data_IF_772832450879
#
_entry.id   IF_772832450879
#
_cell.length_a   1.000
_cell.length_b   1.000
_cell.length_c   1.000
_cell.angle_alpha   90.00
_cell.angle_beta   90.00
_cell.angle_gamma   90.00
#
_symmetry.space_group_name_H-M   'P 1'
#
loop_
_entity.id
_entity.type
_entity.pdbx_description
1 polymer ?
2 branched ?
3 branched ?
4 non-polymer ?
5 non-polymer ?
6 non-polymer ?
7 water ?
#
# COMPACT_ATOMS: atom_id res chain seq x y z
N UNK A 1 22.45 11.92 5.89
CA UNK A 1 23.51 12.77 5.28
C UNK A 1 22.87 13.95 4.58
N UNK A 2 22.53 13.74 3.30
CA UNK A 2 21.90 14.78 2.49
C UNK A 2 20.55 14.16 2.14
N UNK A 3 19.59 15.02 1.79
CA UNK A 3 18.27 14.55 1.43
C UNK A 3 18.40 13.74 0.13
N UNK A 4 17.67 12.63 0.05
CA UNK A 4 17.72 11.84 -1.15
C UNK A 4 16.93 12.52 -2.26
N UNK A 5 17.44 12.42 -3.48
CA UNK A 5 16.77 12.99 -4.65
C UNK A 5 16.50 11.82 -5.62
N UNK A 6 15.31 11.82 -6.19
CA UNK A 6 14.88 10.81 -7.14
C UNK A 6 15.53 11.11 -8.49
N UNK A 7 16.80 10.74 -8.61
CA UNK A 7 17.54 11.00 -9.84
C UNK A 7 17.54 9.86 -10.84
N UNK A 8 17.12 8.67 -10.43
CA UNK A 8 17.12 7.52 -11.35
C UNK A 8 15.75 7.14 -11.90
N UNK A 9 15.77 6.45 -13.04
CA UNK A 9 14.54 5.97 -13.65
C UNK A 9 14.45 4.54 -13.16
N UNK A 10 13.35 3.86 -13.46
CA UNK A 10 13.15 2.47 -13.03
C UNK A 10 14.01 1.48 -13.82
N UNK A 11 14.35 0.38 -13.18
CA UNK A 11 15.09 -0.66 -13.87
C UNK A 11 14.04 -1.36 -14.76
N UNK A 12 14.50 -2.04 -15.80
CA UNK A 12 13.58 -2.75 -16.68
C UNK A 12 13.07 -3.95 -15.92
N UNK A 13 11.76 -4.10 -15.88
CA UNK A 13 11.13 -5.19 -15.17
C UNK A 13 10.83 -6.30 -16.14
N UNK A 14 11.66 -7.36 -16.11
CA UNK A 14 11.47 -8.54 -16.98
C UNK A 14 10.83 -9.71 -16.22
N UNK A 15 10.85 -9.60 -14.88
CA UNK A 15 10.22 -10.58 -13.96
C UNK A 15 10.35 -10.08 -12.54
N UNK A 16 9.88 -10.89 -11.59
CA UNK A 16 9.94 -10.53 -10.16
C UNK A 16 10.62 -11.64 -9.38
N UNK A 17 11.54 -11.25 -8.50
CA UNK A 17 12.21 -12.27 -7.68
C UNK A 17 11.71 -12.10 -6.23
N UNK A 18 11.85 -13.15 -5.40
CA UNK A 18 11.42 -13.12 -4.00
C UNK A 18 12.36 -12.19 -3.22
N UNK A 19 11.77 -11.29 -2.45
CA UNK A 19 12.50 -10.31 -1.64
C UNK A 19 12.38 -10.59 -0.13
N UNK A 20 11.15 -10.70 0.36
CA UNK A 20 10.92 -10.99 1.77
C UNK A 20 9.61 -11.70 2.00
N UNK A 21 9.55 -12.49 3.07
CA UNK A 21 8.36 -13.26 3.44
C UNK A 21 8.54 -13.57 4.90
N UNK A 22 7.57 -13.22 5.72
CA UNK A 22 7.74 -13.48 7.15
C UNK A 22 7.03 -14.71 7.73
N UNK A 23 6.09 -15.31 6.99
CA UNK A 23 5.40 -16.50 7.49
C UNK A 23 4.85 -16.26 8.90
N UNK A 24 4.36 -15.04 9.13
CA UNK A 24 3.86 -14.62 10.44
C UNK A 24 2.78 -15.50 11.09
N UNK A 25 1.75 -15.87 10.33
CA UNK A 25 0.66 -16.68 10.86
C UNK A 25 1.10 -18.11 11.23
N UNK A 26 1.96 -18.72 10.39
CA UNK A 26 2.49 -20.05 10.65
C UNK A 26 3.24 -20.03 11.96
N UNK A 27 4.26 -19.18 12.01
CA UNK A 27 5.11 -19.06 13.20
C UNK A 27 4.34 -18.65 14.43
N UNK A 28 3.39 -17.74 14.25
CA UNK A 28 2.58 -17.21 15.35
C UNK A 28 1.62 -18.19 15.97
N UNK A 29 1.47 -19.37 15.35
CA UNK A 29 0.59 -20.39 15.90
C UNK A 29 1.19 -20.86 17.24
N UNK A 30 2.51 -20.67 17.42
CA UNK A 30 3.18 -21.08 18.64
C UNK A 30 4.31 -20.13 19.07
N UNK A 31 4.06 -18.83 18.99
CA UNK A 31 5.02 -17.85 19.45
C UNK A 31 4.31 -16.50 19.53
N UNK A 32 4.94 -15.57 20.23
CA UNK A 32 4.36 -14.26 20.48
C UNK A 32 4.33 -13.23 19.36
N UNK A 33 3.55 -13.56 18.33
CA UNK A 33 3.40 -12.72 17.16
C UNK A 33 2.14 -11.85 17.29
N UNK A 34 2.31 -10.54 17.08
CA UNK A 34 1.21 -9.62 17.16
C UNK A 34 0.24 -9.82 15.99
N UNK A 35 -1.03 -9.54 16.24
CA UNK A 35 -2.04 -9.61 15.21
C UNK A 35 -1.89 -8.28 14.44
N UNK A 36 -1.91 -8.33 13.12
CA UNK A 36 -1.77 -7.10 12.33
C UNK A 36 -2.69 -7.16 11.11
N UNK A 37 -2.58 -6.10 10.30
CA UNK A 37 -3.21 -5.93 8.98
C UNK A 37 -2.63 -4.61 8.45
N UNK A 38 -2.91 -4.29 7.19
CA UNK A 38 -2.42 -3.07 6.55
C UNK A 38 -0.89 -2.94 6.60
N UNK A 39 -0.16 -3.99 6.18
CA UNK A 39 1.30 -3.95 6.22
C UNK A 39 1.88 -3.28 4.98
N UNK A 40 3.19 -3.02 5.02
CA UNK A 40 3.91 -2.45 3.89
C UNK A 40 5.38 -2.62 4.19
N UNK A 41 6.24 -2.15 3.29
CA UNK A 41 7.67 -2.24 3.48
C UNK A 41 8.23 -0.83 3.22
N UNK A 42 9.34 -0.49 3.89
CA UNK A 42 9.91 0.83 3.70
C UNK A 42 11.37 0.75 4.12
N UNK A 43 12.22 1.42 3.33
CA UNK A 43 13.65 1.45 3.57
C UNK A 43 14.20 2.76 4.11
N UNK A 44 15.26 2.59 4.87
CA UNK A 44 16.06 3.65 5.45
C UNK A 44 17.35 3.49 4.63
N UNK A 45 18.27 4.46 4.71
CA UNK A 45 19.52 4.31 3.96
C UNK A 45 20.33 3.06 4.29
N UNK A 46 20.19 2.53 5.51
CA UNK A 46 20.96 1.38 5.91
C UNK A 46 20.21 0.08 6.19
N UNK A 47 18.89 0.09 6.04
CA UNK A 47 18.10 -1.10 6.36
C UNK A 47 16.72 -0.99 5.74
N UNK A 48 16.10 -2.12 5.40
CA UNK A 48 14.72 -2.13 4.89
C UNK A 48 13.94 -2.95 5.92
N UNK A 49 12.75 -2.45 6.28
CA UNK A 49 11.91 -3.08 7.30
C UNK A 49 10.44 -3.30 6.91
N UNK A 50 9.81 -4.27 7.58
CA UNK A 50 8.39 -4.59 7.40
C UNK A 50 7.66 -3.68 8.38
N UNK A 51 6.48 -3.21 7.95
CA UNK A 51 5.62 -2.29 8.72
C UNK A 51 4.20 -2.82 8.69
N UNK A 52 3.39 -2.43 9.68
CA UNK A 52 1.98 -2.82 9.76
C UNK A 52 1.25 -2.18 10.94
N UNK A 53 -0.06 -2.33 10.96
CA UNK A 53 -0.88 -1.79 12.04
C UNK A 53 -1.23 -2.93 12.98
N UNK A 54 -0.58 -2.94 14.15
CA UNK A 54 -0.83 -3.94 15.16
C UNK A 54 -2.23 -3.80 15.69
N UNK A 55 -2.74 -4.89 16.28
CA UNK A 55 -4.05 -4.87 16.93
C UNK A 55 -3.88 -4.88 18.46
N UNK A 56 -2.63 -4.76 18.94
CA UNK A 56 -2.39 -4.74 20.37
C UNK A 56 -2.75 -6.03 21.10
N UNK A 57 -2.39 -7.17 20.48
CA UNK A 57 -2.66 -8.48 21.05
C UNK A 57 -1.92 -9.48 20.16
N UNK A 58 -1.62 -10.66 20.71
CA UNK A 58 -0.99 -11.74 19.92
C UNK A 58 -2.14 -12.54 19.25
N UNK A 59 -1.79 -13.35 18.26
CA UNK A 59 -2.77 -14.15 17.52
C UNK A 59 -3.38 -15.21 18.45
N UNK A 60 -2.54 -15.89 19.22
CA UNK A 60 -3.02 -16.90 20.18
C UNK A 60 -3.67 -16.30 21.43
N UNK A 61 -3.40 -15.02 21.70
CA UNK A 61 -3.97 -14.37 22.86
C UNK A 61 -5.47 -14.30 22.73
N UNK A 62 -6.17 -14.30 23.86
CA UNK A 62 -7.63 -14.23 23.86
C UNK A 62 -8.16 -12.91 23.29
N UNK A 63 -7.36 -11.85 23.37
CA UNK A 63 -7.76 -10.54 22.82
C UNK A 63 -7.76 -10.50 21.30
N UNK A 64 -7.36 -11.60 20.66
CA UNK A 64 -7.36 -11.68 19.19
C UNK A 64 -8.82 -11.76 18.71
N UNK A 65 -9.72 -12.09 19.63
CA UNK A 65 -11.11 -12.18 19.28
C UNK A 65 -11.60 -10.79 18.97
N UNK A 66 -12.10 -10.58 17.75
CA UNK A 66 -12.63 -9.27 17.40
C UNK A 66 -11.74 -8.40 16.52
N UNK A 67 -10.54 -8.88 16.23
CA UNK A 67 -9.59 -8.12 15.40
C UNK A 67 -9.95 -7.91 13.94
N UNK A 68 -11.15 -8.32 13.55
CA UNK A 68 -11.62 -8.03 12.20
C UNK A 68 -11.88 -6.48 12.14
N UNK A 69 -12.18 -5.86 13.28
CA UNK A 69 -12.44 -4.43 13.32
C UNK A 69 -11.23 -3.60 12.96
N UNK A 70 -11.51 -2.48 12.29
CA UNK A 70 -10.50 -1.59 11.79
C UNK A 70 -9.85 -0.56 12.67
N UNK A 71 -10.61 0.08 13.54
CA UNK A 71 -10.08 1.18 14.30
C UNK A 71 -10.38 1.07 15.77
N UNK A 72 -9.36 0.92 16.58
CA UNK A 72 -9.59 0.82 18.02
C UNK A 72 -8.46 1.58 18.62
N UNK A 73 -8.53 1.79 19.91
CA UNK A 73 -7.49 2.51 20.60
C UNK A 73 -6.27 1.61 20.84
N UNK A 74 -6.32 0.35 20.42
CA UNK A 74 -5.21 -0.57 20.68
C UNK A 74 -4.30 -0.85 19.50
N UNK A 75 -4.45 -0.08 18.45
CA UNK A 75 -3.65 -0.25 17.26
C UNK A 75 -2.49 0.73 17.24
N UNK A 76 -1.44 0.35 16.51
CA UNK A 76 -0.27 1.19 16.39
C UNK A 76 0.55 0.78 15.19
N UNK A 77 1.23 1.75 14.57
CA UNK A 77 2.10 1.43 13.45
C UNK A 77 3.37 0.85 14.08
N UNK A 78 3.76 -0.33 13.65
CA UNK A 78 4.98 -0.95 14.15
C UNK A 78 5.86 -1.34 12.96
N UNK A 79 7.16 -1.45 13.18
CA UNK A 79 8.07 -1.90 12.13
C UNK A 79 8.93 -2.99 12.78
N UNK A 80 9.50 -3.86 11.97
CA UNK A 80 10.32 -4.93 12.51
C UNK A 80 11.25 -5.42 11.40
N UNK A 81 12.33 -6.16 11.77
CA UNK A 81 13.35 -6.52 10.77
C UNK A 81 12.74 -7.30 9.61
N UNK A 82 13.27 -7.01 8.42
CA UNK A 82 12.83 -7.64 7.17
C UNK A 82 12.73 -9.16 7.27
N UNK A 83 11.56 -9.65 6.89
CA UNK A 83 11.26 -11.05 6.86
C UNK A 83 11.12 -11.76 8.19
N UNK A 84 11.25 -11.02 9.29
CA UNK A 84 10.98 -11.60 10.60
C UNK A 84 9.47 -11.45 10.75
N UNK A 85 8.84 -12.15 11.71
CA UNK A 85 7.44 -11.82 12.01
C UNK A 85 7.34 -10.65 13.01
N UNK A 86 6.19 -9.97 13.03
CA UNK A 86 5.94 -8.91 14.01
C UNK A 86 5.66 -9.54 15.39
N UNK A 87 6.70 -9.63 16.21
CA UNK A 87 6.53 -10.22 17.54
C UNK A 87 6.46 -9.14 18.61
N UNK A 88 5.98 -9.52 19.76
CA UNK A 88 5.88 -8.59 20.85
C UNK A 88 7.26 -8.05 21.24
N UNK A 89 8.27 -8.90 21.07
CA UNK A 89 9.64 -8.58 21.44
C UNK A 89 10.52 -7.90 20.39
N UNK A 90 10.19 -7.95 19.11
CA UNK A 90 11.04 -7.31 18.11
C UNK A 90 10.34 -6.15 17.38
N UNK A 91 9.09 -5.85 17.72
CA UNK A 91 8.38 -4.78 17.03
C UNK A 91 8.60 -3.41 17.64
N UNK A 92 8.88 -2.42 16.79
CA UNK A 92 9.13 -1.07 17.24
C UNK A 92 7.93 -0.22 16.88
N UNK A 93 7.33 0.42 17.88
CA UNK A 93 6.18 1.26 17.61
C UNK A 93 6.63 2.61 17.04
N UNK A 94 6.13 2.95 15.86
CA UNK A 94 6.43 4.21 15.24
C UNK A 94 5.47 5.31 15.74
N UNK A 95 4.22 4.96 15.99
CA UNK A 95 3.18 5.88 16.47
C UNK A 95 1.88 5.11 16.68
N UNK A 96 0.98 5.73 17.43
CA UNK A 96 -0.31 5.18 17.79
C UNK A 96 -1.43 5.59 16.83
N UNK A 97 -2.22 4.63 16.35
CA UNK A 97 -3.29 4.93 15.42
C UNK A 97 -3.75 3.79 14.54
N UNK A 98 -4.75 4.06 13.70
CA UNK A 98 -5.36 3.04 12.85
C UNK A 98 -5.26 3.22 11.34
N UNK A 99 -4.43 4.16 10.92
CA UNK A 99 -4.19 4.45 9.51
C UNK A 99 -2.84 5.14 9.53
N UNK A 100 -1.96 4.78 8.60
CA UNK A 100 -0.61 5.37 8.60
C UNK A 100 0.13 5.39 7.27
N UNK A 101 1.29 6.03 7.30
CA UNK A 101 2.23 6.09 6.19
C UNK A 101 3.59 6.38 6.85
N UNK A 102 4.67 6.18 6.10
CA UNK A 102 6.01 6.40 6.62
C UNK A 102 6.99 6.41 5.46
N UNK A 103 8.05 7.19 5.59
CA UNK A 103 9.09 7.25 4.58
C UNK A 103 10.31 7.97 5.09
N UNK A 104 11.48 7.56 4.59
CA UNK A 104 12.75 8.16 4.98
C UNK A 104 13.11 9.17 3.90
N UNK A 105 13.58 10.35 4.32
CA UNK A 105 13.92 11.37 3.35
C UNK A 105 15.39 11.40 3.03
N UNK A 106 16.14 10.48 3.59
CA UNK A 106 17.57 10.45 3.32
C UNK A 106 18.35 10.82 4.55
N UNK A 107 17.76 11.67 5.38
CA UNK A 107 18.38 12.11 6.61
C UNK A 107 17.74 11.35 7.78
N UNK A 108 16.41 11.37 7.82
CA UNK A 108 15.69 10.69 8.87
C UNK A 108 14.28 10.32 8.39
N UNK A 109 13.53 9.60 9.23
CA UNK A 109 12.21 9.15 8.85
C UNK A 109 11.01 9.94 9.37
N UNK A 110 9.97 10.01 8.55
CA UNK A 110 8.75 10.66 8.92
C UNK A 110 7.70 9.54 8.99
N UNK A 111 6.95 9.46 10.09
CA UNK A 111 5.87 8.47 10.23
C UNK A 111 4.59 9.21 10.62
N UNK A 112 3.47 8.84 10.02
CA UNK A 112 2.21 9.52 10.30
C UNK A 112 1.15 8.51 10.75
N UNK A 113 0.51 8.80 11.88
CA UNK A 113 -0.55 7.91 12.39
C UNK A 113 -1.77 8.75 12.69
N UNK A 114 -2.92 8.23 12.31
CA UNK A 114 -4.17 8.91 12.53
C UNK A 114 -4.92 8.07 13.53
N UNK A 115 -5.54 8.73 14.50
CA UNK A 115 -6.33 8.04 15.52
C UNK A 115 -7.56 8.90 15.83
N UNK A 116 -8.51 8.34 16.56
CA UNK A 116 -9.67 9.11 16.91
C UNK A 116 -10.93 8.33 16.61
N UNK A 117 -12.07 8.83 17.09
CA UNK A 117 -13.39 8.34 16.69
C UNK A 117 -13.63 8.78 15.24
N UNK A 118 -14.60 8.16 14.58
CA UNK A 118 -14.92 8.49 13.20
C UNK A 118 -15.14 9.96 12.90
N UNK A 119 -15.79 10.68 13.80
CA UNK A 119 -16.05 12.11 13.57
C UNK A 119 -15.07 13.09 14.19
N UNK A 120 -13.95 12.62 14.74
CA UNK A 120 -13.00 13.51 15.40
C UNK A 120 -11.56 13.00 15.35
N UNK A 121 -11.17 12.39 14.24
CA UNK A 121 -9.82 11.88 14.11
C UNK A 121 -8.82 13.00 13.87
N UNK A 122 -7.55 12.66 14.03
CA UNK A 122 -6.46 13.60 13.84
C UNK A 122 -5.19 12.84 13.49
N UNK A 123 -4.36 13.44 12.66
CA UNK A 123 -3.12 12.83 12.26
C UNK A 123 -1.98 13.51 13.04
N UNK A 124 -0.99 12.73 13.46
CA UNK A 124 0.19 13.34 14.08
C UNK A 124 1.41 12.81 13.33
N UNK A 125 2.14 13.78 12.79
CA UNK A 125 3.32 13.59 11.98
C UNK A 125 4.56 13.65 12.87
N UNK A 126 5.26 12.51 12.90
CA UNK A 126 6.50 12.30 13.66
C UNK A 126 7.64 12.41 12.66
N UNK A 127 8.74 13.00 13.11
CA UNK A 127 9.92 13.15 12.29
C UNK A 127 11.12 12.95 13.21
N UNK A 128 12.03 12.05 12.85
CA UNK A 128 13.18 11.76 13.69
C UNK A 128 12.71 11.21 15.05
N UNK A 129 11.65 10.42 15.02
CA UNK A 129 11.03 9.78 16.19
C UNK A 129 10.41 10.67 17.24
N UNK A 130 10.06 11.89 16.84
CA UNK A 130 9.43 12.90 17.71
C UNK A 130 8.19 13.45 17.02
N UNK A 131 7.14 13.75 17.80
CA UNK A 131 5.96 14.39 17.20
C UNK A 131 6.28 15.83 16.90
N UNK A 132 5.97 16.25 15.67
CA UNK A 132 6.25 17.59 15.19
C UNK A 132 4.99 18.39 14.79
N UNK A 133 4.09 17.74 14.06
CA UNK A 133 2.87 18.40 13.58
C UNK A 133 1.60 17.58 13.78
N UNK A 134 0.46 18.29 13.93
CA UNK A 134 -0.82 17.62 14.07
C UNK A 134 -1.83 18.27 13.14
N UNK A 135 -2.72 17.45 12.56
CA UNK A 135 -3.75 17.93 11.63
C UNK A 135 -5.09 17.34 12.06
N UNK A 136 -6.07 18.20 12.30
CA UNK A 136 -7.37 17.75 12.74
C UNK A 136 -8.23 17.37 11.55
N UNK A 137 -9.15 16.45 11.77
CA UNK A 137 -10.07 16.03 10.73
C UNK A 137 -10.74 17.29 10.12
N UNK A 138 -10.91 17.31 8.80
CA UNK A 138 -11.53 18.45 8.14
C UNK A 138 -12.92 18.12 7.61
N UNK A 139 -13.27 16.84 7.57
CA UNK A 139 -14.56 16.43 7.07
C UNK A 139 -15.32 15.61 8.11
N UNK A 140 -14.69 15.39 9.26
CA UNK A 140 -15.30 14.65 10.35
C UNK A 140 -15.84 13.29 9.93
N UNK A 141 -15.12 12.60 9.08
CA UNK A 141 -15.57 11.29 8.64
C UNK A 141 -14.36 10.40 8.25
N UNK A 142 -13.77 9.79 9.27
CA UNK A 142 -12.65 8.89 9.13
C UNK A 142 -11.46 9.39 8.30
N UNK A 143 -10.76 10.39 8.84
CA UNK A 143 -9.53 10.92 8.20
C UNK A 143 -8.70 9.64 8.01
N UNK A 144 -8.12 9.46 6.83
CA UNK A 144 -7.37 8.23 6.57
C UNK A 144 -6.27 8.48 5.55
N UNK A 145 -5.27 7.63 5.50
CA UNK A 145 -4.19 7.89 4.59
C UNK A 145 -3.77 6.68 3.77
N UNK A 146 -2.51 6.67 3.32
CA UNK A 146 -1.99 5.65 2.40
C UNK A 146 -1.98 4.19 2.73
N UNK A 147 -1.51 3.85 3.94
CA UNK A 147 -1.36 2.47 4.38
C UNK A 147 -0.15 1.83 3.70
N UNK A 148 0.71 2.66 3.11
CA UNK A 148 1.99 2.19 2.52
C UNK A 148 2.97 3.37 2.55
N UNK A 149 4.23 3.16 2.20
CA UNK A 149 5.20 4.25 2.28
C UNK A 149 4.95 5.49 1.40
N UNK A 150 5.31 6.65 1.93
CA UNK A 150 5.24 7.89 1.17
C UNK A 150 6.61 7.95 0.46
N UNK A 151 6.87 8.99 -0.33
CA UNK A 151 8.16 9.10 -1.03
C UNK A 151 8.61 10.55 -0.89
N UNK A 152 9.91 10.76 -0.77
CA UNK A 152 10.51 12.07 -0.61
C UNK A 152 11.48 12.44 -1.74
N UNK A 153 11.62 13.74 -1.95
CA UNK A 153 12.56 14.27 -2.93
C UNK A 153 13.07 15.60 -2.38
N UNK A 154 14.38 15.67 -2.17
CA UNK A 154 15.02 16.86 -1.61
C UNK A 154 14.36 17.36 -0.31
N UNK A 155 13.93 16.43 0.54
CA UNK A 155 13.33 16.85 1.79
C UNK A 155 11.84 16.94 1.72
N UNK A 156 11.26 17.05 0.52
CA UNK A 156 9.78 17.15 0.41
C UNK A 156 9.17 15.77 0.24
N UNK A 157 8.31 15.41 1.18
CA UNK A 157 7.62 14.10 1.18
C UNK A 157 6.11 14.31 1.12
N UNK A 158 5.51 14.21 -0.08
CA UNK A 158 4.05 14.36 -0.25
C UNK A 158 3.28 13.17 0.33
N UNK A 159 2.09 13.42 0.89
CA UNK A 159 1.28 12.35 1.44
C UNK A 159 -0.17 12.64 1.05
N UNK A 160 -0.90 11.59 0.65
CA UNK A 160 -2.30 11.76 0.25
C UNK A 160 -3.22 11.30 1.37
N UNK A 161 -4.15 12.17 1.78
CA UNK A 161 -5.13 11.88 2.81
C UNK A 161 -6.54 12.01 2.22
N UNK A 162 -7.51 11.36 2.85
CA UNK A 162 -8.90 11.49 2.44
C UNK A 162 -9.72 11.59 3.73
N UNK A 163 -10.73 12.45 3.73
CA UNK A 163 -11.62 12.60 4.86
C UNK A 163 -12.97 12.81 4.20
N UNK A 164 -13.96 12.06 4.68
CA UNK A 164 -15.32 12.14 4.14
C UNK A 164 -15.81 10.76 3.73
N UNK A 165 -16.95 10.71 3.06
CA UNK A 165 -17.55 9.44 2.62
C UNK A 165 -16.67 8.46 1.83
N UNK A 166 -17.00 7.18 1.95
CA UNK A 166 -16.30 6.09 1.26
C UNK A 166 -17.17 5.63 0.10
N UNK A 167 -18.37 6.21 0.04
CA UNK A 167 -19.35 5.83 -0.96
C UNK A 167 -19.97 7.04 -1.65
N UNK A 168 -19.22 8.14 -1.68
CA UNK A 168 -19.68 9.36 -2.32
C UNK A 168 -18.48 10.27 -2.40
N UNK A 169 -18.62 11.47 -2.98
CA UNK A 169 -17.45 12.38 -3.06
C UNK A 169 -16.93 12.73 -1.67
N UNK A 170 -15.60 12.75 -1.56
CA UNK A 170 -14.94 13.02 -0.29
C UNK A 170 -13.91 14.13 -0.47
N UNK A 171 -13.24 14.53 0.59
CA UNK A 171 -12.23 15.58 0.49
C UNK A 171 -10.82 15.02 0.64
N UNK A 172 -10.19 14.82 -0.51
CA UNK A 172 -8.84 14.31 -0.58
C UNK A 172 -7.88 15.49 -0.64
N UNK A 173 -6.78 15.38 0.10
CA UNK A 173 -5.78 16.44 0.15
C UNK A 173 -4.38 15.86 -0.02
N UNK A 174 -3.52 16.66 -0.64
CA UNK A 174 -2.14 16.26 -0.83
C UNK A 174 -1.34 17.25 0.00
N UNK A 175 -0.69 16.74 1.03
CA UNK A 175 0.15 17.55 1.88
C UNK A 175 1.58 17.35 1.48
N UNK A 176 2.35 18.43 1.47
CA UNK A 176 3.77 18.38 1.17
C UNK A 176 4.50 18.71 2.46
N UNK A 177 5.10 17.69 3.06
CA UNK A 177 5.82 17.87 4.32
C UNK A 177 7.32 17.94 4.09
N UNK A 178 8.01 18.66 4.97
CA UNK A 178 9.46 18.75 4.95
C UNK A 178 9.86 18.83 6.42
N UNK A 179 10.63 17.84 6.89
CA UNK A 179 11.04 17.78 8.28
C UNK A 179 9.82 17.75 9.21
N UNK A 180 8.76 17.10 8.76
CA UNK A 180 7.55 16.95 9.55
C UNK A 180 6.68 18.17 9.59
N UNK A 181 7.10 19.25 8.95
CA UNK A 181 6.31 20.47 8.94
C UNK A 181 5.55 20.60 7.61
N UNK A 182 4.39 21.25 7.65
CA UNK A 182 3.61 21.42 6.43
C UNK A 182 4.11 22.59 5.59
N UNK A 183 4.58 22.30 4.38
CA UNK A 183 5.01 23.36 3.50
C UNK A 183 3.80 23.88 2.75
N UNK A 184 2.90 22.97 2.37
CA UNK A 184 1.73 23.32 1.55
C UNK A 184 0.80 22.11 1.46
N UNK A 185 -0.47 22.36 1.16
CA UNK A 185 -1.43 21.29 0.91
C UNK A 185 -2.35 21.79 -0.20
N UNK A 186 -2.83 20.88 -1.03
CA UNK A 186 -3.74 21.18 -2.14
C UNK A 186 -4.93 20.26 -1.94
N UNK A 187 -6.13 20.70 -2.36
CA UNK A 187 -7.19 19.75 -2.70
C UNK A 187 -6.90 18.93 -3.96
N UNK A 188 -7.45 17.72 -3.97
CA UNK A 188 -7.29 16.87 -5.11
C UNK A 188 -7.85 17.58 -6.35
N UNK A 189 -7.16 17.40 -7.47
CA UNK A 189 -7.59 17.96 -8.73
C UNK A 189 -7.43 16.84 -9.74
N UNK A 190 -7.91 17.07 -10.95
CA UNK A 190 -7.80 16.06 -11.99
C UNK A 190 -9.13 15.36 -12.19
N UNK A 191 -9.11 14.23 -12.87
CA UNK A 191 -10.32 13.50 -13.14
C UNK A 191 -10.65 12.34 -12.20
N UNK A 192 -9.78 12.05 -11.22
CA UNK A 192 -10.06 10.96 -10.28
C UNK A 192 -11.29 11.39 -9.49
N UNK A 193 -12.30 10.53 -9.39
CA UNK A 193 -13.52 10.92 -8.67
C UNK A 193 -13.54 10.56 -7.19
N UNK A 194 -12.67 9.66 -6.77
CA UNK A 194 -12.58 9.23 -5.37
C UNK A 194 -11.20 8.63 -5.16
N UNK A 195 -10.56 9.01 -4.06
CA UNK A 195 -9.21 8.55 -3.73
C UNK A 195 -9.09 7.97 -2.32
N UNK A 196 -8.46 6.80 -2.23
CA UNK A 196 -8.19 6.13 -0.95
C UNK A 196 -6.96 5.25 -1.08
N UNK A 197 -6.19 5.17 0.01
CA UNK A 197 -5.01 4.31 0.11
C UNK A 197 -4.00 4.27 -1.04
N UNK A 198 -3.38 5.42 -1.33
CA UNK A 198 -2.42 5.51 -2.42
C UNK A 198 -1.10 4.77 -2.21
N UNK A 199 -0.68 4.05 -3.26
CA UNK A 199 0.57 3.32 -3.28
C UNK A 199 1.50 4.13 -4.20
N UNK A 200 2.59 4.63 -3.64
CA UNK A 200 3.46 5.50 -4.40
C UNK A 200 4.89 5.05 -4.57
N UNK A 201 5.55 5.60 -5.58
CA UNK A 201 6.97 5.33 -5.83
C UNK A 201 7.46 6.55 -6.59
N UNK A 202 8.76 6.78 -6.61
CA UNK A 202 9.29 7.93 -7.33
C UNK A 202 10.44 7.58 -8.26
N UNK A 203 10.56 8.34 -9.35
CA UNK A 203 11.65 8.14 -10.32
C UNK A 203 11.76 9.42 -11.09
N UNK A 204 13.00 9.80 -11.39
CA UNK A 204 13.28 11.01 -12.16
C UNK A 204 12.46 12.24 -11.71
N UNK A 205 12.56 12.57 -10.42
CA UNK A 205 11.87 13.71 -9.81
C UNK A 205 10.36 13.77 -9.97
N UNK A 206 9.72 12.61 -10.14
CA UNK A 206 8.25 12.53 -10.23
C UNK A 206 7.76 11.40 -9.31
N UNK A 207 6.66 11.64 -8.59
CA UNK A 207 6.10 10.64 -7.67
C UNK A 207 4.75 10.17 -8.28
N UNK A 208 4.64 8.86 -8.50
CA UNK A 208 3.40 8.27 -9.06
C UNK A 208 2.69 7.49 -7.97
N UNK A 209 1.39 7.73 -7.84
CA UNK A 209 0.57 7.04 -6.83
C UNK A 209 -0.60 6.34 -7.48
N UNK A 210 -0.75 5.04 -7.23
CA UNK A 210 -1.86 4.25 -7.75
C UNK A 210 -2.71 4.03 -6.50
N UNK A 211 -3.91 4.57 -6.52
CA UNK A 211 -4.77 4.51 -5.37
C UNK A 211 -5.99 3.65 -5.69
N UNK A 212 -7.07 3.95 -5.02
CA UNK A 212 -8.31 3.16 -5.16
C UNK A 212 -9.51 4.10 -5.07
N UNK A 213 -10.47 3.84 -5.96
CA UNK A 213 -11.73 4.58 -6.01
C UNK A 213 -12.73 3.62 -5.37
N UNK A 214 -12.94 3.80 -4.08
CA UNK A 214 -13.85 2.92 -3.36
C UNK A 214 -15.28 3.07 -3.80
N UNK A 215 -15.65 4.30 -4.13
CA UNK A 215 -17.02 4.63 -4.53
C UNK A 215 -17.54 3.97 -5.81
N UNK A 216 -16.88 4.21 -6.93
CA UNK A 216 -17.36 3.68 -8.21
C UNK A 216 -16.40 2.92 -9.11
N UNK A 217 -15.11 3.22 -9.02
CA UNK A 217 -14.14 2.64 -9.92
C UNK A 217 -13.49 1.29 -9.67
N UNK A 218 -13.47 0.48 -10.74
CA UNK A 218 -12.85 -0.83 -10.77
C UNK A 218 -11.48 -0.72 -11.45
N UNK A 219 -11.29 0.41 -12.15
CA UNK A 219 -9.99 0.75 -12.73
C UNK A 219 -9.40 1.60 -11.57
N UNK A 220 -8.09 1.77 -11.52
CA UNK A 220 -7.48 2.55 -10.44
C UNK A 220 -7.18 3.98 -10.82
N UNK A 221 -7.55 4.93 -9.95
CA UNK A 221 -7.08 6.32 -10.02
C UNK A 221 -5.57 6.43 -9.79
N UNK A 222 -4.97 7.38 -10.50
CA UNK A 222 -3.54 7.61 -10.42
C UNK A 222 -3.29 9.09 -10.24
N UNK A 223 -2.44 9.39 -9.25
CA UNK A 223 -2.03 10.76 -8.92
C UNK A 223 -0.54 10.86 -9.18
N UNK A 224 -0.16 11.84 -10.00
CA UNK A 224 1.25 12.08 -10.30
C UNK A 224 1.59 13.43 -9.64
N UNK A 225 2.63 13.39 -8.81
CA UNK A 225 3.05 14.55 -8.07
C UNK A 225 4.43 15.06 -8.47
N UNK A 226 4.53 16.38 -8.57
CA UNK A 226 5.82 17.02 -8.86
C UNK A 226 6.23 17.55 -7.49
N UNK A 227 7.21 16.89 -6.82
CA UNK A 227 7.55 17.34 -5.47
C UNK A 227 8.34 18.66 -5.41
N UNK A 228 8.74 19.20 -6.55
CA UNK A 228 9.48 20.47 -6.55
C UNK A 228 8.46 21.61 -6.69
N UNK A 229 7.62 21.53 -7.71
CA UNK A 229 6.58 22.50 -7.93
C UNK A 229 5.48 22.32 -6.88
N UNK A 230 5.48 21.14 -6.25
CA UNK A 230 4.47 20.81 -5.25
C UNK A 230 3.08 20.98 -5.86
N UNK A 231 2.89 20.33 -7.01
CA UNK A 231 1.63 20.34 -7.76
C UNK A 231 1.39 18.88 -8.18
N UNK A 232 0.19 18.57 -8.67
CA UNK A 232 -0.12 17.19 -9.08
C UNK A 232 -1.27 17.16 -10.08
N UNK A 233 -1.51 15.99 -10.64
CA UNK A 233 -2.62 15.76 -11.56
C UNK A 233 -3.22 14.43 -11.16
N UNK A 234 -4.40 14.11 -11.70
CA UNK A 234 -5.03 12.83 -11.42
C UNK A 234 -5.83 12.34 -12.63
N UNK A 235 -5.88 11.02 -12.79
CA UNK A 235 -6.64 10.36 -13.85
C UNK A 235 -6.82 8.92 -13.40
N UNK A 236 -7.24 8.07 -14.33
CA UNK A 236 -7.39 6.64 -14.03
C UNK A 236 -6.51 5.88 -15.01
N UNK A 237 -6.15 4.67 -14.64
CA UNK A 237 -5.39 3.81 -15.55
C UNK A 237 -6.39 3.53 -16.69
N UNK A 238 -6.04 3.95 -17.91
CA UNK A 238 -6.88 3.75 -19.09
C UNK A 238 -7.14 2.28 -19.44
N UNK A 239 -6.18 1.43 -19.17
CA UNK A 239 -6.27 0.01 -19.53
C UNK A 239 -7.57 -0.74 -19.19
N UNK A 240 -8.04 -1.62 -20.11
CA UNK A 240 -9.13 -2.56 -19.84
C UNK A 240 -8.79 -3.70 -18.86
N UNK A 241 -7.50 -3.82 -18.51
CA UNK A 241 -7.08 -4.83 -17.54
C UNK A 241 -7.38 -4.19 -16.16
N UNK A 242 -8.60 -4.41 -15.68
CA UNK A 242 -9.07 -3.82 -14.43
C UNK A 242 -8.35 -4.38 -13.21
N UNK A 243 -7.94 -3.49 -12.31
CA UNK A 243 -7.17 -3.96 -11.18
C UNK A 243 -7.68 -3.78 -9.75
N UNK A 244 -8.93 -3.36 -9.57
CA UNK A 244 -9.43 -3.30 -8.20
C UNK A 244 -10.10 -4.65 -7.91
N UNK A 245 -10.67 -4.78 -6.71
CA UNK A 245 -11.40 -6.00 -6.31
C UNK A 245 -12.41 -5.64 -5.21
N UNK A 246 -13.65 -6.14 -5.29
CA UNK A 246 -14.26 -6.86 -6.42
C UNK A 246 -14.30 -6.00 -7.69
N UNK A 247 -14.50 -6.61 -8.84
CA UNK A 247 -14.51 -5.86 -10.09
C UNK A 247 -15.31 -6.68 -11.10
N UNK A 248 -15.79 -6.03 -12.17
CA UNK A 248 -16.44 -6.80 -13.25
C UNK A 248 -15.36 -7.41 -14.14
N UNK A 249 -15.77 -8.26 -15.07
CA UNK A 249 -14.81 -8.90 -15.98
C UNK A 249 -14.17 -7.84 -16.85
N UNK A 250 -12.95 -8.10 -17.30
CA UNK A 250 -12.22 -7.16 -18.17
C UNK A 250 -12.98 -6.90 -19.46
N UNK A 251 -13.19 -5.62 -19.82
CA UNK A 251 -13.68 -5.22 -21.16
C UNK A 251 -12.52 -5.19 -22.16
N UNK A 252 -12.78 -4.67 -23.35
CA UNK A 252 -11.74 -4.57 -24.36
C UNK A 252 -11.29 -3.14 -24.40
N UNK A 253 -12.03 -2.25 -23.75
CA UNK A 253 -11.64 -0.85 -23.68
C UNK A 253 -11.94 -0.31 -22.27
N UNK A 254 -10.97 0.37 -21.69
CA UNK A 254 -11.12 0.91 -20.35
C UNK A 254 -11.54 2.36 -20.36
N UNK A 255 -11.37 3.03 -19.23
CA UNK A 255 -11.71 4.44 -19.11
C UNK A 255 -10.52 5.22 -18.54
N UNK A 256 -10.20 6.34 -19.20
CA UNK A 256 -9.08 7.20 -18.79
C UNK A 256 -9.38 8.26 -17.76
N UNK A 257 -10.61 8.76 -17.77
CA UNK A 257 -10.99 9.83 -16.86
C UNK A 257 -12.26 9.68 -16.04
N UNK A 258 -12.77 8.46 -15.93
CA UNK A 258 -13.97 8.21 -15.15
C UNK A 258 -13.74 6.85 -14.58
N UNK A 259 -14.34 6.56 -13.41
CA UNK A 259 -14.30 5.20 -12.86
C UNK A 259 -14.95 4.21 -13.82
N UNK A 260 -14.40 3.01 -13.94
CA UNK A 260 -15.02 2.04 -14.79
C UNK A 260 -16.08 1.38 -13.93
N UNK A 261 -17.34 1.35 -14.41
CA UNK A 261 -18.45 0.98 -13.53
C UNK A 261 -18.65 -0.52 -13.42
N UNK A 262 -19.57 -0.91 -12.54
CA UNK A 262 -19.88 -2.31 -12.36
C UNK A 262 -19.85 -2.72 -10.91
N UNK A 263 -19.04 -2.03 -10.12
CA UNK A 263 -18.94 -2.36 -8.69
C UNK A 263 -18.84 -1.08 -7.90
N UNK A 264 -19.73 -0.95 -6.91
CA UNK A 264 -19.76 0.23 -6.06
C UNK A 264 -19.36 -0.03 -4.63
N UNK A 265 -18.94 1.04 -3.99
CA UNK A 265 -18.58 1.06 -2.58
C UNK A 265 -17.80 -0.10 -2.05
N UNK A 266 -16.65 -0.37 -2.65
CA UNK A 266 -15.78 -1.43 -2.21
C UNK A 266 -14.49 -1.36 -3.02
N UNK A 267 -13.47 -2.07 -2.56
CA UNK A 267 -12.21 -2.07 -3.27
C UNK A 267 -11.10 -2.57 -2.36
N UNK A 268 -9.88 -2.60 -2.89
CA UNK A 268 -8.73 -3.07 -2.13
C UNK A 268 -7.54 -2.19 -2.51
N UNK A 269 -6.68 -1.92 -1.53
CA UNK A 269 -5.47 -1.13 -1.79
C UNK A 269 -4.67 -1.94 -2.79
N UNK A 270 -4.17 -1.28 -3.83
CA UNK A 270 -3.38 -1.94 -4.84
C UNK A 270 -2.32 -1.00 -5.38
N UNK A 271 -1.61 -1.40 -6.43
CA UNK A 271 -0.56 -0.56 -6.97
C UNK A 271 -0.22 -0.91 -8.40
N UNK A 272 0.70 -0.13 -8.96
CA UNK A 272 1.19 -0.35 -10.32
C UNK A 272 2.49 0.41 -10.57
N UNK A 273 3.21 0.00 -11.59
CA UNK A 273 4.41 0.72 -12.00
C UNK A 273 4.07 1.14 -13.42
N UNK A 274 3.94 2.45 -13.61
CA UNK A 274 3.54 3.01 -14.91
C UNK A 274 4.75 3.67 -15.54
N UNK A 275 5.34 2.98 -16.50
CA UNK A 275 6.57 3.45 -17.11
C UNK A 275 6.63 3.06 -18.60
N UNK A 276 5.68 3.54 -19.40
CA UNK A 276 5.63 3.25 -20.82
C UNK A 276 5.51 1.75 -21.07
N UNK A 277 6.39 1.21 -21.91
CA UNK A 277 6.35 -0.23 -22.16
C UNK A 277 6.72 -1.02 -20.90
N UNK A 278 7.51 -0.42 -20.01
CA UNK A 278 7.95 -1.04 -18.76
C UNK A 278 6.86 -0.83 -17.67
N UNK A 279 5.62 -1.12 -18.03
CA UNK A 279 4.47 -0.97 -17.12
C UNK A 279 3.98 -2.34 -16.62
N UNK A 280 3.85 -2.49 -15.31
CA UNK A 280 3.38 -3.73 -14.70
C UNK A 280 2.26 -3.46 -13.69
N UNK A 281 1.15 -4.20 -13.82
CA UNK A 281 -0.03 -4.05 -12.96
C UNK A 281 -0.17 -5.24 -12.04
N UNK A 282 -0.49 -4.99 -10.77
CA UNK A 282 -0.71 -6.09 -9.84
C UNK A 282 -2.22 -6.14 -9.62
N UNK A 283 -2.73 -7.32 -9.32
CA UNK A 283 -4.14 -7.49 -9.06
C UNK A 283 -4.48 -8.88 -8.53
N UNK A 284 -5.61 -8.99 -7.86
CA UNK A 284 -6.06 -10.28 -7.35
C UNK A 284 -6.49 -11.04 -8.61
N UNK A 285 -6.46 -12.37 -8.55
CA UNK A 285 -6.88 -13.17 -9.67
C UNK A 285 -8.40 -13.16 -9.68
N UNK A 286 -9.00 -13.41 -8.52
CA UNK A 286 -10.44 -13.38 -8.40
C UNK A 286 -11.03 -12.00 -8.65
N UNK A 287 -12.14 -11.94 -9.40
CA UNK A 287 -12.81 -10.66 -9.64
C UNK A 287 -13.82 -10.46 -8.51
N UNK A 288 -14.01 -11.48 -7.69
CA UNK A 288 -14.99 -11.39 -6.61
C UNK A 288 -14.42 -11.22 -5.21
N UNK A 289 -13.28 -11.84 -4.92
CA UNK A 289 -12.73 -11.72 -3.57
C UNK A 289 -11.21 -11.51 -3.56
N UNK A 290 -10.66 -11.30 -2.37
CA UNK A 290 -9.23 -11.06 -2.15
C UNK A 290 -8.56 -12.40 -2.14
N UNK A 291 -8.47 -12.91 -3.35
CA UNK A 291 -8.01 -14.24 -3.61
C UNK A 291 -7.02 -14.19 -4.76
N UNK A 292 -5.86 -14.80 -4.54
CA UNK A 292 -4.84 -14.84 -5.56
C UNK A 292 -4.19 -13.48 -5.83
N UNK A 293 -3.09 -13.51 -6.58
CA UNK A 293 -2.38 -12.30 -6.93
C UNK A 293 -1.45 -12.56 -8.08
N UNK A 294 -1.46 -11.66 -9.07
CA UNK A 294 -0.61 -11.77 -10.25
C UNK A 294 -0.11 -10.40 -10.70
N UNK A 295 1.04 -10.39 -11.39
CA UNK A 295 1.63 -9.19 -11.97
C UNK A 295 1.44 -9.36 -13.49
N UNK A 296 0.94 -8.32 -14.16
CA UNK A 296 0.72 -8.33 -15.59
C UNK A 296 1.43 -7.14 -16.26
N UNK A 297 2.23 -7.41 -17.28
CA UNK A 297 2.94 -6.37 -18.02
C UNK A 297 1.93 -5.86 -19.05
N UNK A 298 1.52 -4.60 -18.89
CA UNK A 298 0.55 -4.05 -19.78
C UNK A 298 1.13 -2.77 -20.32
N UNK A 299 1.85 -2.87 -21.47
CA UNK A 299 2.58 -1.72 -22.01
C UNK A 299 1.64 -0.54 -22.18
N UNK A 300 2.07 0.61 -21.66
CA UNK A 300 1.32 1.86 -21.73
C UNK A 300 -0.06 1.85 -21.10
N UNK A 301 -0.27 1.02 -20.07
CA UNK A 301 -1.57 0.93 -19.37
C UNK A 301 -2.19 2.28 -18.99
N UNK A 302 -1.37 3.18 -18.47
CA UNK A 302 -1.87 4.48 -18.03
C UNK A 302 -2.57 5.31 -19.12
N UNK A 303 -2.04 5.26 -20.33
CA UNK A 303 -2.55 6.08 -21.39
C UNK A 303 -3.23 5.40 -22.58
N UNK A 304 -3.13 4.08 -22.65
CA UNK A 304 -3.71 3.32 -23.76
C UNK A 304 -4.97 2.58 -23.28
N UNK A 305 -6.15 3.03 -23.73
CA UNK A 305 -7.42 2.43 -23.28
C UNK A 305 -7.79 1.07 -23.86
N UNK A 306 -6.87 0.46 -24.58
CA UNK A 306 -7.10 -0.86 -25.14
C UNK A 306 -5.91 -1.76 -24.81
N UNK A 307 -4.99 -1.28 -23.98
CA UNK A 307 -3.81 -2.06 -23.60
C UNK A 307 -4.16 -3.36 -22.89
N UNK A 308 -3.53 -4.44 -23.33
CA UNK A 308 -3.75 -5.78 -22.78
C UNK A 308 -2.39 -6.42 -22.44
N UNK A 309 -2.39 -7.52 -21.69
CA UNK A 309 -1.12 -8.05 -21.18
C UNK A 309 -0.19 -8.64 -22.24
N UNK A 310 1.11 -8.47 -22.04
CA UNK A 310 2.10 -9.04 -22.95
C UNK A 310 3.01 -10.07 -22.26
N UNK A 311 2.89 -10.13 -20.94
CA UNK A 311 3.69 -11.04 -20.13
C UNK A 311 3.06 -11.01 -18.76
N UNK A 312 3.39 -11.99 -17.93
CA UNK A 312 2.78 -11.97 -16.61
C UNK A 312 3.51 -12.86 -15.63
N UNK A 313 3.16 -12.76 -14.34
CA UNK A 313 3.77 -13.62 -13.34
C UNK A 313 2.80 -13.80 -12.20
N UNK A 314 2.50 -15.06 -11.86
CA UNK A 314 1.58 -15.37 -10.77
C UNK A 314 2.39 -15.28 -9.48
N UNK A 315 1.80 -14.61 -8.49
CA UNK A 315 2.44 -14.41 -7.21
C UNK A 315 1.79 -15.30 -6.13
N UNK A 316 0.46 -15.31 -6.13
CA UNK A 316 -0.32 -16.09 -5.17
C UNK A 316 -1.41 -16.79 -5.97
N UNK A 317 -1.57 -18.10 -5.76
CA UNK A 317 -2.61 -18.86 -6.46
C UNK A 317 -4.01 -18.41 -6.07
N UNK A 318 -4.93 -18.52 -7.00
CA UNK A 318 -6.31 -18.12 -6.74
C UNK A 318 -6.94 -18.95 -5.65
N UNK A 319 -6.29 -20.05 -5.26
CA UNK A 319 -6.81 -20.89 -4.20
C UNK A 319 -6.14 -20.50 -2.89
N UNK A 320 -5.55 -19.31 -2.85
CA UNK A 320 -4.94 -18.79 -1.64
C UNK A 320 -5.39 -17.36 -1.41
N UNK A 321 -5.51 -16.97 -0.15
CA UNK A 321 -5.92 -15.62 0.22
C UNK A 321 -4.86 -14.55 0.02
N UNK A 322 -5.27 -13.41 -0.52
CA UNK A 322 -4.36 -12.28 -0.69
C UNK A 322 -4.89 -11.12 0.16
N UNK A 323 -4.82 -9.90 -0.35
CA UNK A 323 -5.29 -8.76 0.41
C UNK A 323 -4.69 -7.52 -0.24
N UNK A 324 -4.32 -6.55 0.60
CA UNK A 324 -3.71 -5.29 0.16
C UNK A 324 -2.35 -5.52 -0.50
N UNK A 325 -1.93 -4.58 -1.34
CA UNK A 325 -0.62 -4.66 -1.98
C UNK A 325 -0.18 -3.22 -2.21
N UNK A 326 1.13 -3.01 -2.21
CA UNK A 326 1.62 -1.65 -2.37
C UNK A 326 3.05 -1.63 -2.86
N UNK A 327 3.48 -0.45 -3.24
CA UNK A 327 4.81 -0.25 -3.76
C UNK A 327 5.80 0.36 -2.74
N UNK A 328 7.07 0.06 -2.96
CA UNK A 328 8.19 0.59 -2.19
C UNK A 328 9.44 0.28 -3.03
N UNK A 329 10.52 1.03 -2.83
CA UNK A 329 11.77 0.74 -3.51
C UNK A 329 12.89 1.11 -2.57
N UNK A 330 14.04 0.48 -2.75
CA UNK A 330 15.17 0.84 -1.94
C UNK A 330 15.89 1.94 -2.71
N UNK A 331 15.60 3.20 -2.36
CA UNK A 331 16.20 4.36 -3.00
C UNK A 331 17.66 4.53 -2.68
N UNK A 332 18.18 3.70 -1.78
CA UNK A 332 19.58 3.81 -1.37
C UNK A 332 20.43 2.63 -1.81
N UNK A 333 19.94 1.86 -2.77
CA UNK A 333 20.67 0.71 -3.31
C UNK A 333 21.77 1.18 -4.30
N UNK A 334 22.69 0.31 -4.66
CA UNK A 334 23.71 0.68 -5.64
C UNK A 334 23.09 0.59 -7.04
N UNK A 335 23.83 1.02 -8.05
CA UNK A 335 23.31 0.90 -9.40
C UNK A 335 22.80 2.17 -10.03
N UNK A 336 22.38 2.06 -11.28
CA UNK A 336 21.92 3.19 -12.05
C UNK A 336 20.43 3.38 -12.13
N UNK A 337 19.63 2.48 -11.59
CA UNK A 337 18.17 2.59 -11.69
C UNK A 337 17.53 2.13 -10.40
N UNK A 338 16.27 2.52 -10.18
CA UNK A 338 15.55 2.10 -8.98
C UNK A 338 14.82 0.77 -9.30
N UNK A 339 15.02 -0.24 -8.46
CA UNK A 339 14.41 -1.54 -8.66
C UNK A 339 13.00 -1.58 -8.03
N UNK A 340 11.98 -1.64 -8.88
CA UNK A 340 10.60 -1.68 -8.42
C UNK A 340 10.36 -2.86 -7.48
N UNK A 341 9.65 -2.63 -6.37
CA UNK A 341 9.32 -3.71 -5.42
C UNK A 341 7.87 -3.51 -5.00
N UNK A 342 7.27 -4.53 -4.40
CA UNK A 342 5.91 -4.46 -3.89
C UNK A 342 5.71 -5.55 -2.86
N UNK A 343 4.66 -5.43 -2.05
CA UNK A 343 4.36 -6.45 -1.09
C UNK A 343 2.89 -6.81 -1.30
N UNK A 344 2.50 -8.02 -0.87
CA UNK A 344 1.11 -8.43 -0.90
C UNK A 344 0.78 -8.87 0.52
N UNK A 345 -0.36 -8.40 1.03
CA UNK A 345 -0.82 -8.73 2.35
C UNK A 345 -1.59 -10.01 2.18
N UNK A 346 -1.24 -11.04 2.95
CA UNK A 346 -1.92 -12.35 2.88
C UNK A 346 -2.84 -12.48 4.12
N UNK A 347 -4.10 -12.08 3.95
CA UNK A 347 -5.06 -12.09 5.04
C UNK A 347 -5.57 -13.46 5.41
N UNK A 348 -5.55 -13.74 6.72
CA UNK A 348 -6.02 -15.01 7.25
C UNK A 348 -7.05 -14.71 8.30
N UNK A 349 -8.02 -15.61 8.43
CA UNK A 349 -9.04 -15.42 9.43
C UNK A 349 -10.26 -14.75 8.86
N UNK A 350 -10.92 -13.96 9.69
CA UNK A 350 -12.14 -13.28 9.25
C UNK A 350 -11.93 -12.18 8.20
N UNK A 351 -12.90 -12.03 7.28
CA UNK A 351 -14.20 -12.73 7.26
C UNK A 351 -14.25 -14.05 6.52
N UNK A 352 -13.26 -14.32 5.68
CA UNK A 352 -13.28 -15.53 4.88
C UNK A 352 -13.12 -16.81 5.64
N UNK A 353 -12.31 -16.80 6.69
CA UNK A 353 -12.07 -18.01 7.50
C UNK A 353 -12.61 -17.75 8.90
N UNK A 354 -13.92 -17.92 9.03
CA UNK A 354 -14.59 -17.62 10.29
C UNK A 354 -14.60 -18.67 11.39
N UNK A 355 -13.89 -19.79 11.20
CA UNK A 355 -13.82 -20.79 12.25
C UNK A 355 -12.96 -20.23 13.38
N UNK A 356 -12.14 -19.22 13.07
CA UNK A 356 -11.34 -18.53 14.07
C UNK A 356 -12.00 -17.19 14.26
N UNK A 357 -11.78 -16.57 15.40
CA UNK A 357 -12.38 -15.28 15.74
C UNK A 357 -11.52 -14.03 15.49
N UNK A 358 -10.33 -14.26 14.92
CA UNK A 358 -9.40 -13.18 14.66
C UNK A 358 -9.22 -12.97 13.18
N UNK A 359 -8.54 -11.87 12.86
CA UNK A 359 -8.18 -11.53 11.48
C UNK A 359 -6.74 -11.03 11.59
N UNK A 360 -5.85 -11.59 10.78
CA UNK A 360 -4.46 -11.14 10.75
C UNK A 360 -3.93 -11.35 9.32
N UNK A 361 -2.61 -11.36 9.18
CA UNK A 361 -2.04 -11.58 7.86
C UNK A 361 -0.57 -11.88 7.99
N UNK A 362 0.04 -12.23 6.86
CA UNK A 362 1.48 -12.39 6.79
C UNK A 362 1.86 -11.53 5.55
N UNK A 363 3.16 -11.35 5.33
CA UNK A 363 3.62 -10.55 4.21
C UNK A 363 4.50 -11.34 3.23
N UNK A 364 4.31 -11.10 1.93
CA UNK A 364 5.19 -11.66 0.91
C UNK A 364 5.56 -10.42 0.08
N UNK A 365 6.82 -10.28 -0.32
CA UNK A 365 7.17 -9.14 -1.13
C UNK A 365 8.17 -9.57 -2.19
N UNK A 366 8.11 -8.88 -3.33
CA UNK A 366 8.98 -9.15 -4.48
C UNK A 366 9.56 -7.82 -4.98
N UNK A 367 10.62 -7.92 -5.79
CA UNK A 367 11.26 -6.79 -6.45
C UNK A 367 11.53 -7.30 -7.86
N UNK A 368 11.80 -6.39 -8.79
CA UNK A 368 12.03 -6.79 -10.18
C UNK A 368 13.43 -7.30 -10.50
N UNK A 369 13.48 -8.09 -11.56
CA UNK A 369 14.74 -8.61 -12.06
C UNK A 369 14.78 -8.28 -13.54
N UNK A 370 15.98 -7.99 -14.07
CA UNK A 370 16.09 -7.74 -15.48
C UNK A 370 16.15 -9.10 -16.21
N UNK A 371 16.24 -10.19 -15.42
CA UNK A 371 16.24 -11.54 -15.96
C UNK A 371 14.79 -11.99 -16.14
N UNK A 372 14.58 -13.07 -16.88
CA UNK A 372 13.23 -13.67 -17.06
C UNK A 372 13.21 -14.92 -16.21
N UNK A 373 12.98 -14.71 -14.92
CA UNK A 373 13.00 -15.76 -13.92
C UNK A 373 11.78 -16.66 -13.86
N UNK A 374 12.02 -17.91 -13.49
CA UNK A 374 10.93 -18.85 -13.32
C UNK A 374 10.07 -18.39 -12.15
N UNK A 375 8.78 -18.72 -12.18
CA UNK A 375 7.89 -18.29 -11.10
C UNK A 375 7.47 -19.38 -10.11
N UNK A 376 7.15 -18.98 -8.90
CA UNK A 376 6.66 -19.88 -7.86
C UNK A 376 5.46 -19.13 -7.30
N UNK A 377 4.61 -19.80 -6.52
CA UNK A 377 3.50 -19.09 -5.91
C UNK A 377 3.92 -19.01 -4.45
N UNK A 378 3.46 -17.96 -3.75
CA UNK A 378 3.84 -17.71 -2.36
C UNK A 378 2.68 -17.54 -1.41
N UNK A 379 2.11 -18.65 -0.92
CA UNK A 379 0.95 -18.52 -0.01
C UNK A 379 1.34 -18.24 1.45
N UNK A 380 0.36 -17.83 2.23
CA UNK A 380 0.60 -17.58 3.65
C UNK A 380 1.23 -18.84 4.29
N UNK A 381 0.66 -20.02 4.00
CA UNK A 381 1.20 -21.26 4.52
C UNK A 381 0.66 -21.83 5.81
N UNK A 382 -0.19 -21.09 6.51
CA UNK A 382 -0.73 -21.60 7.79
C UNK A 382 -1.97 -22.46 7.62
N UNK A 383 -2.16 -23.42 8.50
CA UNK A 383 -3.33 -24.28 8.48
C UNK A 383 -4.28 -23.76 9.55
N UNK A 384 -5.42 -23.17 9.16
CA UNK A 384 -6.40 -22.66 10.13
C UNK A 384 -6.83 -23.71 11.15
N UNK A 385 -6.97 -24.97 10.69
CA UNK A 385 -7.38 -26.06 11.58
C UNK A 385 -6.56 -26.12 12.87
N UNK A 386 -5.27 -25.82 12.78
CA UNK A 386 -4.38 -25.84 13.93
C UNK A 386 -4.76 -24.83 15.01
N UNK A 387 -5.41 -23.75 14.59
CA UNK A 387 -5.80 -22.69 15.51
C UNK A 387 -7.13 -22.97 16.19
N UNK A 388 -7.78 -24.07 15.83
CA UNK A 388 -9.09 -24.40 16.38
C UNK A 388 -9.04 -25.14 17.69
#
# INVERSE_FOLDING_TARGET
RDFNNLTKGLCTINSWHIYGKDNAVRIGEDSDVLVTREPYVSCDPDECRFYALSQGTTIRGKHSNGTIHDRSQYRALISWPLSSPPTVYNSRVECIGWSSTSCHDGKTRMSICISGPNNNASAVIWYNRRPVTEINTWARNILRTQESECVCHNGVCPVVFTDGSATGPAETRIYYFKEGKILKWEPLAGTAKHIEECSCYGERAEITCTCKDNWQGSNRPVIRIDPVAMTHTSQYICSPVLTDNPRPNDPTVGKCNDPYPGNNNNGVKGFSYLDGVNTWLGRTISIASRSGYEMLKVPNALTDDKSKPTQGQTIVLNTDWSGYSGSFMDYWAEGECYRACFYVELIRGRPKEDKVWWTSNSIVSMCSSTEFLGQWDWPDGAKIEYFL
#
